data_IF_577698708600
#
_entry.id   IF_577698708600
#
_cell.length_a   1.000
_cell.length_b   1.000
_cell.length_c   1.000
_cell.angle_alpha   90.00
_cell.angle_beta   90.00
_cell.angle_gamma   90.00
#
_symmetry.space_group_name_H-M   'P 1'
#
loop_
_entity.id
_entity.type
_entity.pdbx_description
1 polymer ?
#
# COMPACT_ATOMS: atom_id res chain seq x y z
N UNK A 1 -66.24 2.99 -25.73
CA UNK A 1 -65.73 3.74 -24.57
C UNK A 1 -65.08 5.03 -24.52
N UNK A 2 -65.51 5.78 -24.63
CA UNK A 2 -64.10 6.97 -24.57
C UNK A 2 -62.85 7.33 -24.05
N UNK A 3 -61.84 7.40 -24.80
CA UNK A 3 -60.37 7.14 -24.29
C UNK A 3 -60.54 8.30 -22.72
N UNK A 4 -59.94 7.62 -21.73
CA UNK A 4 -59.27 8.71 -20.69
C UNK A 4 -59.53 9.69 -20.63
N UNK A 5 -58.91 10.23 -21.57
CA UNK A 5 -58.19 12.06 -21.80
C UNK A 5 -59.54 12.59 -22.47
N UNK A 6 -60.56 12.23 -23.65
CA UNK A 6 -61.70 12.78 -23.76
C UNK A 6 -62.63 12.60 -22.51
N UNK A 7 -62.75 11.51 -21.79
CA UNK A 7 -63.77 11.55 -20.11
C UNK A 7 -62.68 12.61 -19.36
N UNK A 8 -61.53 12.52 -19.04
CA UNK A 8 -60.70 14.08 -18.41
C UNK A 8 -61.07 15.15 -19.08
N UNK A 9 -61.55 15.54 -20.46
CA UNK A 9 -62.18 16.54 -20.61
C UNK A 9 -63.66 17.04 -20.79
N UNK A 10 -64.40 15.96 -20.61
CA UNK A 10 -65.39 16.38 -20.24
C UNK A 10 -66.10 17.71 -19.67
N UNK A 11 -66.31 18.37 -19.73
CA UNK A 11 -67.57 19.28 -19.25
C UNK A 11 -67.54 19.37 -17.62
N UNK A 12 -67.94 18.13 -17.42
CA UNK A 12 -68.36 17.66 -15.41
C UNK A 12 -66.85 18.04 -15.00
N UNK A 13 -65.88 17.07 -15.76
CA UNK A 13 -64.65 16.99 -15.03
C UNK A 13 -63.92 18.23 -14.77
N UNK A 14 -64.18 18.84 -16.16
CA UNK A 14 -63.94 20.41 -15.99
C UNK A 14 -63.99 20.97 -14.96
N UNK A 15 -65.41 21.54 -14.90
CA UNK A 15 -65.70 22.02 -13.86
C UNK A 15 -65.49 21.58 -11.96
N UNK A 16 -65.74 20.30 -11.90
CA UNK A 16 -65.14 19.64 -10.46
C UNK A 16 -63.52 20.00 -10.81
N UNK A 17 -62.47 19.95 -11.25
CA UNK A 17 -61.36 20.33 -11.66
C UNK A 17 -61.49 21.76 -10.60
N UNK A 18 -62.13 22.78 -11.60
CA UNK A 18 -62.05 24.15 -11.39
C UNK A 18 -62.81 24.19 -10.01
N UNK A 19 -63.93 23.86 -10.10
CA UNK A 19 -64.34 23.78 -8.40
C UNK A 19 -63.52 23.18 -7.20
N UNK A 20 -62.53 22.24 -7.33
CA UNK A 20 -61.22 21.80 -6.63
C UNK A 20 -60.16 22.90 -6.63
N UNK A 21 -59.93 23.29 -8.00
CA UNK A 21 -59.44 24.54 -7.99
C UNK A 21 -59.52 25.94 -6.75
N UNK A 22 -60.44 26.03 -7.39
CA UNK A 22 -61.27 27.32 -6.39
C UNK A 22 -60.99 26.89 -4.58
N UNK A 23 -61.17 25.94 -4.23
CA UNK A 23 -61.19 25.46 -2.88
C UNK A 23 -59.59 24.76 -2.54
N UNK A 24 -58.62 25.18 -3.83
CA UNK A 24 -57.13 25.11 -3.12
C UNK A 24 -57.05 26.88 -3.16
N UNK A 25 -55.92 26.95 -2.07
CA UNK A 25 -55.09 28.35 -1.99
C UNK A 25 -54.27 28.17 -3.16
N UNK A 26 -53.96 29.70 -3.64
CA UNK A 26 -52.77 29.60 -5.29
C UNK A 26 -51.67 29.03 -4.95
N UNK A 27 -50.88 28.32 -5.98
CA UNK A 27 -49.92 27.54 -6.17
C UNK A 27 -48.53 29.07 -5.88
N UNK A 28 -48.67 29.17 -4.24
CA UNK A 28 -47.29 29.84 -3.84
C UNK A 28 -46.10 29.50 -4.48
N UNK A 29 -45.48 30.55 -5.09
CA UNK A 29 -43.64 30.27 -5.58
C UNK A 29 -43.09 30.38 -4.10
N UNK A 30 -42.22 30.06 -4.01
CA UNK A 30 -41.03 30.04 -2.98
C UNK A 30 -40.01 31.11 -3.10
N UNK A 31 -40.17 32.20 -1.94
CA UNK A 31 -39.62 33.48 -2.04
C UNK A 31 -38.17 33.44 -2.54
N UNK A 32 -37.89 33.97 -3.16
CA UNK A 32 -36.25 34.33 -3.45
C UNK A 32 -35.19 34.12 -2.36
N UNK A 33 -35.64 34.73 -1.35
CA UNK A 33 -34.32 35.14 -0.49
C UNK A 33 -35.31 34.74 1.16
N UNK A 34 -34.44 33.64 1.01
CA UNK A 34 -34.89 32.70 2.72
C UNK A 34 -35.06 33.94 3.70
N UNK A 35 -34.58 34.78 3.71
CA UNK A 35 -34.65 35.75 4.79
C UNK A 35 -35.92 36.52 5.31
N UNK A 36 -37.09 36.19 3.63
CA UNK A 36 -37.98 36.87 3.94
C UNK A 36 -38.96 36.45 4.65
N UNK A 37 -38.94 34.73 4.66
CA UNK A 37 -39.62 34.19 5.54
C UNK A 37 -39.38 33.86 6.99
N UNK A 38 -40.55 33.78 7.80
CA UNK A 38 -40.59 34.38 9.64
C UNK A 38 -41.09 33.17 10.13
N UNK A 39 -42.09 32.62 9.14
CA UNK A 39 -42.27 31.63 9.80
C UNK A 39 -41.75 30.24 9.64
N UNK A 40 -41.67 29.43 10.64
CA UNK A 40 -40.86 27.61 10.58
C UNK A 40 -41.67 26.54 9.72
N UNK A 41 -43.13 27.04 10.11
CA UNK A 41 -43.88 25.87 9.17
C UNK A 41 -43.86 26.02 7.43
N UNK A 42 -43.65 27.41 7.12
CA UNK A 42 -43.41 27.84 6.24
C UNK A 42 -42.46 27.51 5.77
N UNK A 43 -41.66 27.37 6.34
CA UNK A 43 -39.74 27.50 5.70
C UNK A 43 -39.33 26.08 5.63
N UNK A 44 -39.74 25.23 6.29
CA UNK A 44 -40.02 23.31 6.16
C UNK A 44 -40.75 23.07 5.21
N UNK A 45 -41.88 23.64 4.73
CA UNK A 45 -42.64 23.60 3.40
C UNK A 45 -41.83 23.66 2.65
N UNK A 46 -41.32 24.80 2.42
CA UNK A 46 -40.25 25.50 1.15
C UNK A 46 -39.15 24.44 1.00
N UNK A 47 -38.10 23.87 1.92
CA UNK A 47 -37.51 23.14 2.13
C UNK A 47 -38.17 21.54 1.48
N UNK A 48 -39.29 21.45 1.43
CA UNK A 48 -39.25 20.22 0.92
C UNK A 48 -39.96 20.11 -0.06
N UNK A 49 -40.18 20.80 -0.51
CA UNK A 49 -40.61 21.25 -1.73
C UNK A 49 -39.40 20.96 -2.65
N UNK A 50 -38.48 21.88 -2.22
CA UNK A 50 -36.39 21.82 -3.17
C UNK A 50 -36.09 20.42 -3.13
N UNK A 51 -36.66 19.54 -1.52
CA UNK A 51 -35.68 18.35 -1.90
C UNK A 51 -37.04 16.90 -2.18
N UNK A 52 -38.02 17.51 -3.07
CA UNK A 52 -39.35 16.78 -4.19
C UNK A 52 -38.41 16.98 -5.58
N UNK A 53 -38.31 18.13 -5.75
CA UNK A 53 -37.37 19.07 -6.70
C UNK A 53 -36.56 18.54 -7.50
N UNK A 54 -35.35 18.17 -5.79
CA UNK A 54 -34.38 17.31 -6.32
C UNK A 54 -34.58 16.08 -6.55
N UNK A 55 -35.12 15.28 -5.96
CA UNK A 55 -35.31 13.93 -6.68
C UNK A 55 -35.82 13.91 -7.49
N UNK A 56 -36.72 14.48 -8.24
CA UNK A 56 -37.26 14.18 -9.18
C UNK A 56 -36.03 14.46 -10.33
N UNK A 57 -35.37 15.83 -10.51
CA UNK A 57 -34.40 15.81 -11.36
C UNK A 57 -33.08 14.54 -10.91
N UNK A 58 -32.71 14.43 -9.96
CA UNK A 58 -31.93 12.92 -9.90
C UNK A 58 -32.42 12.11 -10.08
N UNK A 59 -33.91 11.53 -10.46
CA UNK A 59 -34.24 10.51 -11.38
C UNK A 59 -34.29 11.01 -12.59
N UNK A 60 -34.09 11.91 -13.02
CA UNK A 60 -34.14 12.36 -14.05
C UNK A 60 -32.42 12.14 -14.83
N UNK A 61 -31.26 12.16 -14.13
CA UNK A 61 -29.92 12.44 -14.65
C UNK A 61 -29.14 11.29 -14.58
N UNK A 62 -30.15 9.78 -13.70
CA UNK A 62 -29.57 8.74 -13.66
C UNK A 62 -30.20 8.21 -14.87
N UNK A 63 -30.48 8.46 -15.69
CA UNK A 63 -30.66 7.96 -17.60
C UNK A 63 -30.07 8.63 -18.26
N UNK A 64 -28.72 7.53 -18.33
CA UNK A 64 -27.80 7.76 -19.42
C UNK A 64 -27.93 8.33 -20.80
N UNK A 65 -29.42 7.73 -21.56
CA UNK A 65 -29.72 8.14 -22.36
C UNK A 65 -30.11 9.93 -23.39
N UNK A 66 -29.80 10.58 -22.08
CA UNK A 66 -29.90 12.00 -21.85
C UNK A 66 -28.66 12.59 -22.65
N UNK A 67 -28.62 13.24 -23.58
CA UNK A 67 -27.35 14.09 -24.25
C UNK A 67 -26.57 14.97 -22.98
N UNK A 68 -25.13 14.76 -23.36
CA UNK A 68 -24.82 15.37 -22.40
C UNK A 68 -24.89 16.64 -22.24
N UNK A 69 -24.98 17.46 -22.62
CA UNK A 69 -25.81 19.34 -22.38
C UNK A 69 -26.83 18.91 -21.80
N UNK A 70 -27.74 18.15 -21.78
CA UNK A 70 -29.02 18.13 -21.04
C UNK A 70 -28.25 17.40 -19.41
N UNK A 71 -27.23 16.54 -19.29
CA UNK A 71 -27.14 16.31 -17.99
C UNK A 71 -26.10 17.40 -17.84
N UNK A 72 -25.48 17.67 -18.34
CA UNK A 72 -24.65 19.08 -17.29
C UNK A 72 -25.93 20.57 -17.10
N UNK A 73 -26.45 20.47 -17.61
CA UNK A 73 -27.58 21.23 -17.38
C UNK A 73 -28.44 20.62 -16.09
N UNK A 74 -29.03 19.71 -15.71
CA UNK A 74 -29.60 19.12 -15.14
C UNK A 74 -28.28 19.04 -13.66
N UNK A 75 -27.33 18.82 -13.63
CA UNK A 75 -26.46 18.58 -12.95
C UNK A 75 -26.14 20.04 -11.58
N UNK A 76 -25.79 21.23 -12.52
CA UNK A 76 -26.56 22.92 -12.74
C UNK A 76 -27.37 22.98 -11.90
N UNK A 77 -28.28 22.50 -12.17
CA UNK A 77 -29.86 22.87 -11.71
C UNK A 77 -29.68 22.05 -10.26
N UNK A 78 -29.63 20.83 -9.97
CA UNK A 78 -29.42 20.12 -8.80
C UNK A 78 -28.04 20.97 -7.99
N UNK A 79 -27.19 21.29 -8.50
CA UNK A 79 -26.05 22.23 -7.64
C UNK A 79 -26.79 23.42 -7.36
N UNK A 80 -27.69 24.39 -7.96
CA UNK A 80 -28.72 25.22 -7.99
C UNK A 80 -29.58 25.10 -6.49
N UNK A 81 -30.72 24.04 -6.87
CA UNK A 81 -31.44 23.53 -5.48
C UNK A 81 -30.66 22.73 -4.32
N UNK A 82 -29.36 22.79 -4.49
CA UNK A 82 -28.78 22.12 -3.00
C UNK A 82 -28.67 23.11 -2.23
N UNK A 83 -27.99 24.67 -2.85
CA UNK A 83 -27.18 25.66 -2.60
C UNK A 83 -28.44 26.26 -1.81
N UNK A 84 -30.16 26.20 -2.34
CA UNK A 84 -31.18 27.18 -2.24
C UNK A 84 -31.46 26.00 -0.30
N UNK A 85 -31.36 24.68 -0.44
CA UNK A 85 -31.91 23.84 0.30
C UNK A 85 -30.77 24.27 1.62
N UNK A 86 -29.61 24.47 1.52
CA UNK A 86 -28.68 25.04 2.41
C UNK A 86 -28.80 26.83 3.16
N UNK A 87 -29.59 27.39 2.24
CA UNK A 87 -29.75 28.33 2.32
C UNK A 87 -31.52 28.34 3.38
N UNK A 88 -32.11 27.61 3.43
CA UNK A 88 -33.42 27.63 4.06
C UNK A 88 -33.00 26.37 5.25
N UNK A 89 -32.16 25.74 5.13
CA UNK A 89 -31.61 25.06 6.28
C UNK A 89 -31.11 25.83 7.52
N UNK A 90 -29.95 26.57 7.17
CA UNK A 90 -29.74 27.99 7.88
C UNK A 90 -31.13 29.05 8.41
N UNK A 91 -31.47 29.24 7.41
CA UNK A 91 -33.12 29.73 8.24
C UNK A 91 -33.88 29.44 9.01
N UNK A 92 -34.42 27.77 9.07
CA UNK A 92 -34.85 27.14 9.59
C UNK A 92 -34.07 26.96 11.05
N UNK A 93 -32.81 26.87 11.33
CA UNK A 93 -32.26 27.57 12.85
C UNK A 93 -32.15 28.42 12.67
N UNK A 94 -31.84 29.47 12.14
CA UNK A 94 -32.44 30.87 12.53
C UNK A 94 -33.70 31.01 13.20
N UNK A 95 -35.00 30.69 12.74
CA UNK A 95 -35.81 30.47 13.57
C UNK A 95 -36.29 29.89 14.37
N UNK A 96 -35.21 29.00 15.31
CA UNK A 96 -35.50 28.02 16.01
C UNK A 96 -35.52 26.50 16.06
N UNK A 97 -35.52 26.47 14.94
CA UNK A 97 -36.66 24.77 14.21
C UNK A 97 -34.76 23.67 13.97
N UNK A 98 -35.48 22.75 13.90
CA UNK A 98 -34.70 21.44 13.55
C UNK A 98 -32.86 21.70 13.00
N UNK A 99 -32.29 20.96 13.15
CA UNK A 99 -30.74 21.17 12.50
C UNK A 99 -30.68 20.24 11.31
N UNK A 100 -31.00 20.24 10.47
CA UNK A 100 -31.42 19.24 9.44
C UNK A 100 -30.20 18.99 8.88
N UNK A 101 -28.78 19.97 8.61
CA UNK A 101 -27.40 19.77 8.50
C UNK A 101 -26.68 18.65 9.00
N UNK A 102 -27.19 18.55 10.33
CA UNK A 102 -26.58 17.60 11.48
C UNK A 102 -26.81 16.28 10.69
N UNK A 103 -27.84 16.05 10.18
CA UNK A 103 -28.96 14.85 10.76
C UNK A 103 -28.92 14.38 9.05
N UNK A 104 -28.20 15.35 7.78
CA UNK A 104 -28.09 14.78 6.84
C UNK A 104 -27.29 13.85 6.51
N UNK A 105 -27.87 12.30 5.92
CA UNK A 105 -26.64 11.41 5.34
C UNK A 105 -25.37 12.42 4.53
N UNK A 106 -24.03 11.64 4.61
CA UNK A 106 -23.38 12.22 3.60
C UNK A 106 -23.53 11.67 2.26
N UNK A 107 -24.14 12.36 1.33
CA UNK A 107 -24.47 11.64 0.16
C UNK A 107 -23.26 11.21 -0.43
N UNK A 108 -23.17 9.54 -0.44
CA UNK A 108 -22.60 8.82 -1.05
C UNK A 108 -23.71 7.99 -2.13
N UNK A 109 -22.45 7.83 -3.03
CA UNK A 109 -23.46 6.87 -3.95
C UNK A 109 -23.69 5.51 -3.70
N UNK A 110 -24.68 4.90 -4.76
CA UNK A 110 -25.04 3.27 -4.48
C UNK A 110 -23.73 2.92 -4.16
N UNK A 111 -22.64 2.96 -4.75
CA UNK A 111 -21.01 2.80 -4.88
C UNK A 111 -20.34 2.90 -4.14
N UNK A 112 -20.83 3.95 -3.11
CA UNK A 112 -20.16 4.40 -2.15
C UNK A 112 -18.95 5.37 -1.77
N UNK A 113 -18.73 5.83 -3.42
CA UNK A 113 -18.10 6.58 -3.51
C UNK A 113 -18.36 8.49 -2.97
N UNK A 114 -17.74 8.79 -2.67
CA UNK A 114 -17.91 10.72 -2.67
C UNK A 114 -18.16 11.35 -3.34
N UNK A 115 -19.47 11.97 -3.79
CA UNK A 115 -20.21 12.68 -4.90
C UNK A 115 -19.49 13.88 -4.72
N UNK A 116 -18.20 14.26 -4.10
CA UNK A 116 -18.43 15.79 -3.88
C UNK A 116 -16.83 15.75 -4.67
N UNK A 117 -16.72 16.44 -5.55
CA UNK A 117 -15.60 16.78 -5.93
C UNK A 117 -14.42 17.95 -4.71
N UNK A 118 -13.66 17.88 -3.82
CA UNK A 118 -13.29 18.90 -3.52
C UNK A 118 -12.85 20.61 -4.12
N UNK A 119 -13.04 21.36 -3.22
CA UNK A 119 -13.35 22.39 -3.54
C UNK A 119 -11.51 23.09 -3.88
N UNK A 120 -11.04 23.74 -4.81
CA UNK A 120 -9.96 23.72 -4.74
C UNK A 120 -9.21 24.89 -3.74
N UNK A 121 -10.23 25.48 -3.28
CA UNK A 121 -10.10 27.16 -2.36
C UNK A 121 -10.36 26.37 -0.49
N UNK A 122 -10.72 25.05 -0.51
CA UNK A 122 -11.40 24.57 0.70
C UNK A 122 -12.23 25.63 1.42
N UNK A 123 -13.23 26.14 0.97
CA UNK A 123 -14.04 26.93 1.19
C UNK A 123 -15.33 26.56 0.51
N UNK A 124 -15.95 25.58 1.53
CA UNK A 124 -17.44 25.18 1.35
C UNK A 124 -17.56 24.07 0.57
N UNK A 125 -19.19 23.72 0.31
CA UNK A 125 -19.44 22.24 -0.06
C UNK A 125 -19.02 22.76 -2.08
N UNK A 126 -17.91 21.67 -2.43
CA UNK A 126 -17.76 21.54 -3.57
C UNK A 126 -18.38 21.46 -4.75
N UNK A 127 -18.40 21.41 -6.07
CA UNK A 127 -19.04 21.12 -7.21
C UNK A 127 -19.84 19.47 -6.88
N UNK A 128 -20.92 19.22 -7.29
CA UNK A 128 -21.26 17.77 -7.16
C UNK A 128 -21.71 17.57 -8.23
N UNK A 129 -21.30 16.14 -9.33
CA UNK A 129 -21.92 15.27 -10.20
C UNK A 129 -23.28 14.17 -9.67
N UNK A 130 -24.23 14.30 -10.59
CA UNK A 130 -24.93 12.74 -10.28
C UNK A 130 -25.10 12.25 -10.76
N UNK A 131 -25.46 10.48 -10.47
CA UNK A 131 -25.24 9.76 -11.67
C UNK A 131 -24.93 9.49 -13.04
N UNK A 132 -25.76 10.08 -13.99
CA UNK A 132 -24.76 9.83 -15.37
C UNK A 132 -24.14 10.76 -15.72
N UNK A 133 -24.25 12.25 -15.00
CA UNK A 133 -23.53 13.31 -15.10
C UNK A 133 -21.60 12.91 -14.73
N UNK A 134 -21.68 12.28 -13.74
CA UNK A 134 -20.21 11.51 -13.69
C UNK A 134 -19.28 10.69 -14.52
N UNK A 135 -20.37 10.02 -15.80
CA UNK A 135 -19.97 9.60 -16.93
C UNK A 135 -19.04 10.38 -17.90
N UNK A 136 -19.76 11.56 -17.72
CA UNK A 136 -19.35 12.45 -18.45
C UNK A 136 -18.21 12.94 -19.01
N UNK A 137 -17.20 12.82 -19.86
CA UNK A 137 -16.24 13.36 -20.60
C UNK A 137 -15.20 14.81 -19.97
N UNK A 138 -14.18 14.12 -18.98
CA UNK A 138 -13.46 15.14 -18.56
C UNK A 138 -14.01 14.93 -16.95
N UNK A 139 -14.93 14.68 -16.47
CA UNK A 139 -15.67 14.63 -15.05
C UNK A 139 -15.29 13.26 -14.79
N UNK A 140 -15.23 12.23 -15.92
CA UNK A 140 -15.18 11.12 -15.47
C UNK A 140 -13.70 10.75 -15.18
N UNK A 141 -12.85 11.15 -15.58
CA UNK A 141 -11.14 11.20 -14.84
C UNK A 141 -10.91 11.86 -13.44
N UNK A 142 -11.85 13.09 -13.12
CA UNK A 142 -11.74 13.38 -11.46
C UNK A 142 -12.39 12.30 -10.49
N UNK A 143 -13.27 11.57 -10.84
CA UNK A 143 -13.77 10.37 -10.12
C UNK A 143 -12.72 9.04 -10.43
N UNK A 144 -12.10 8.92 -11.58
CA UNK A 144 -11.34 7.68 -12.07
C UNK A 144 -10.06 7.56 -10.79
N UNK A 145 -10.25 6.84 -9.45
CA UNK A 145 -9.14 7.15 -9.05
C UNK A 145 -8.04 6.27 -9.49
N UNK A 146 -6.59 6.66 -9.56
CA UNK A 146 -5.47 6.24 -10.04
C UNK A 146 -5.51 4.55 -8.89
N UNK A 147 -5.64 3.49 -10.13
CA UNK A 147 -5.65 2.33 -9.76
C UNK A 147 -4.53 2.21 -8.37
N UNK A 148 -4.97 1.85 -7.36
CA UNK A 148 -4.07 1.83 -6.40
C UNK A 148 -2.68 0.85 -6.35
N UNK A 149 -1.82 1.53 -6.34
CA UNK A 149 -0.20 1.38 -6.84
C UNK A 149 -0.63 0.04 -5.65
N UNK A 150 -0.42 -0.96 -6.23
CA UNK A 150 0.15 -2.49 -4.89
C UNK A 150 0.87 -1.93 -4.24
N UNK A 151 0.83 -2.05 -3.11
CA UNK A 151 2.08 -1.26 -1.79
C UNK A 151 2.91 -2.36 -2.00
N UNK A 152 4.36 -1.92 -2.20
CA UNK A 152 5.53 -2.31 -2.34
C UNK A 152 5.50 -3.03 -0.53
N UNK A 153 5.56 -4.47 -0.54
CA UNK A 153 5.81 -4.58 0.65
C UNK A 153 7.24 -4.04 1.50
N UNK A 154 6.84 -3.81 2.78
CA UNK A 154 7.24 -2.99 3.50
C UNK A 154 8.79 -4.18 3.95
N UNK A 155 9.48 -2.98 4.54
CA UNK A 155 10.76 -4.16 5.15
C UNK A 155 9.98 -4.76 6.22
N UNK A 156 9.08 -4.82 6.81
CA UNK A 156 8.64 -5.83 8.24
C UNK A 156 8.01 -6.42 7.88
N UNK A 157 7.05 -6.47 6.11
CA UNK A 157 5.89 -7.41 5.41
C UNK A 157 7.09 -8.36 5.41
N UNK A 158 8.44 -8.34 5.05
CA UNK A 158 9.51 -8.91 4.62
C UNK A 158 9.93 -9.36 5.77
N UNK A 159 10.08 -8.94 6.98
CA UNK A 159 10.85 -9.68 7.83
C UNK A 159 9.86 -11.05 8.88
N UNK A 160 8.58 -10.42 8.91
CA UNK A 160 7.59 -11.16 8.95
C UNK A 160 7.35 -12.76 8.45
N UNK A 161 8.32 -12.43 7.38
CA UNK A 161 8.19 -13.68 6.44
C UNK A 161 8.85 -14.67 7.12
N UNK A 162 10.16 -13.76 7.23
CA UNK A 162 11.56 -14.40 7.65
C UNK A 162 11.64 -15.59 8.99
N UNK A 163 11.61 -16.35 8.89
CA UNK A 163 11.62 -17.55 10.13
C UNK A 163 12.59 -17.55 9.77
N UNK A 164 12.94 -18.79 11.16
CA UNK A 164 14.25 -19.49 11.67
C UNK A 164 14.87 -20.37 10.89
N UNK A 165 13.66 -21.14 9.46
CA UNK A 165 14.08 -21.78 9.10
C UNK A 165 14.83 -21.15 7.57
N UNK A 166 14.96 -19.85 7.24
CA UNK A 166 15.28 -19.08 6.74
C UNK A 166 17.03 -19.49 7.11
N UNK A 167 17.31 -19.12 8.45
CA UNK A 167 18.69 -18.88 9.04
C UNK A 167 19.03 -19.90 9.29
N UNK A 168 18.75 -21.73 8.91
CA UNK A 168 18.89 -22.81 8.50
C UNK A 168 19.00 -23.78 9.74
N UNK A 169 18.14 -23.09 11.07
CA UNK A 169 17.85 -23.86 12.06
C UNK A 169 16.98 -24.84 12.36
N UNK A 170 16.59 -25.06 10.78
CA UNK A 170 15.44 -25.99 10.75
C UNK A 170 16.07 -27.76 9.80
N UNK A 171 17.30 -26.81 9.52
CA UNK A 171 18.11 -27.57 8.57
C UNK A 171 18.58 -29.34 8.85
N UNK A 172 18.86 -29.26 9.98
CA UNK A 172 19.14 -30.72 11.15
C UNK A 172 17.91 -31.64 10.97
N UNK A 173 16.75 -30.90 11.21
CA UNK A 173 15.73 -31.65 11.43
C UNK A 173 14.85 -32.26 10.28
N UNK A 174 15.34 -32.09 8.83
CA UNK A 174 15.02 -32.50 7.40
C UNK A 174 16.13 -33.43 7.57
N UNK A 175 16.87 -33.86 8.19
CA UNK A 175 17.54 -35.65 8.20
C UNK A 175 18.30 -36.26 6.68
N UNK A 176 18.64 -35.12 6.07
CA UNK A 176 19.41 -35.40 4.70
C UNK A 176 20.36 -35.23 5.23
N UNK A 177 20.93 -34.47 6.46
CA UNK A 177 22.07 -34.18 7.07
C UNK A 177 22.71 -35.31 7.25
N UNK A 178 22.13 -36.21 8.58
CA UNK A 178 22.35 -37.48 9.03
C UNK A 178 22.77 -38.41 7.59
N UNK A 179 21.97 -38.19 7.14
CA UNK A 179 22.31 -39.22 5.65
C UNK A 179 23.23 -39.42 5.19
N UNK A 180 24.16 -38.48 5.06
CA UNK A 180 25.49 -38.41 4.11
C UNK A 180 26.22 -37.94 5.54
N UNK A 181 26.73 -37.34 6.56
CA UNK A 181 27.39 -37.84 7.54
C UNK A 181 27.48 -39.22 7.78
N UNK A 182 26.42 -39.85 8.14
CA UNK A 182 26.70 -41.52 8.05
C UNK A 182 27.71 -42.08 7.65
N UNK A 183 26.99 -41.73 6.08
CA UNK A 183 27.49 -42.18 4.94
C UNK A 183 29.51 -41.71 5.15
N UNK A 184 29.95 -40.50 5.36
CA UNK A 184 30.91 -40.23 5.61
C UNK A 184 31.64 -40.77 6.78
N UNK A 185 31.39 -40.74 8.18
CA UNK A 185 31.32 -41.65 9.17
C UNK A 185 31.99 -43.12 9.03
N UNK A 186 31.00 -43.49 8.54
CA UNK A 186 31.47 -45.04 7.82
C UNK A 186 32.61 -45.22 7.25
N UNK A 187 32.81 -44.37 6.26
CA UNK A 187 34.28 -44.23 5.49
C UNK A 187 35.72 -44.13 6.07
N UNK A 188 35.17 -43.16 7.33
CA UNK A 188 36.49 -42.66 8.07
C UNK A 188 36.90 -43.61 8.87
N UNK A 189 35.73 -44.26 9.95
CA UNK A 189 35.81 -45.60 10.50
C UNK A 189 36.34 -46.61 10.00
N UNK A 190 36.18 -46.78 8.62
CA UNK A 190 36.56 -48.22 7.95
C UNK A 190 38.06 -47.54 7.45
N UNK A 191 38.45 -46.96 7.07
CA UNK A 191 40.09 -46.27 7.00
C UNK A 191 40.63 -46.51 8.17
N UNK A 192 39.92 -45.73 9.41
CA UNK A 192 40.51 -45.73 10.86
C UNK A 192 41.28 -47.44 11.13
N UNK A 193 39.91 -48.09 10.89
CA UNK A 193 40.05 -49.35 11.57
C UNK A 193 40.86 -50.57 10.52
N UNK A 194 40.94 -49.82 9.39
CA UNK A 194 42.53 -50.66 8.52
C UNK A 194 43.49 -50.16 8.73
N UNK A 195 43.76 -49.03 9.02
CA UNK A 195 45.30 -48.17 9.90
C UNK A 195 45.37 -49.07 11.09
N UNK A 196 44.08 -49.39 12.52
CA UNK A 196 44.86 -49.49 13.43
C UNK A 196 45.30 -51.21 13.42
N UNK A 197 44.61 -51.94 12.29
CA UNK A 197 44.39 -53.15 11.89
C UNK A 197 46.11 -53.52 11.60
N UNK A 198 46.32 -52.78 10.66
CA UNK A 198 47.64 -52.64 10.45
C UNK A 198 48.70 -51.79 11.34
N UNK A 199 48.86 -51.53 12.13
CA UNK A 199 49.07 -50.90 13.26
C UNK A 199 49.45 -52.11 14.40
N UNK A 200 48.24 -53.01 14.70
CA UNK A 200 48.28 -53.86 15.34
C UNK A 200 49.08 -55.33 14.86
N UNK A 201 49.06 -55.47 13.33
CA UNK A 201 49.78 -56.51 12.65
C UNK A 201 51.34 -56.30 13.04
N UNK A 202 51.99 -55.04 13.00
CA UNK A 202 53.42 -54.27 13.26
C UNK A 202 53.74 -54.81 14.44
N UNK A 203 52.50 -54.65 15.34
CA UNK A 203 52.77 -54.58 17.01
C UNK A 203 52.72 -55.82 17.28
N UNK A 204 52.08 -57.46 16.78
CA UNK A 204 51.76 -58.82 17.02
C UNK A 204 52.83 -59.53 16.05
N UNK A 205 53.41 -58.67 15.12
CA UNK A 205 54.99 -58.97 14.89
C UNK A 205 56.51 -58.53 14.96
N UNK A 206 56.34 -57.43 16.10
CA UNK A 206 57.22 -56.92 16.86
C UNK A 206 57.23 -57.60 18.41
N UNK A 207 55.75 -57.91 18.63
CA UNK A 207 55.31 -58.92 19.73
C UNK A 207 55.74 -60.55 19.64
N UNK A 208 55.76 -60.88 18.27
CA UNK A 208 56.34 -62.30 17.71
C UNK A 208 57.70 -62.35 17.81
N UNK A 209 58.39 -61.06 17.22
CA UNK A 209 59.84 -60.97 17.72
C UNK A 209 60.19 -61.12 19.00
N UNK A 210 59.89 -60.24 19.76
CA UNK A 210 59.61 -60.38 21.49
C UNK A 210 59.56 -61.61 22.17
N UNK A 211 58.11 -62.77 21.51
CA UNK A 211 58.22 -64.28 22.16
C UNK A 211 59.81 -64.72 22.09
N UNK A 212 60.78 -64.65 21.37
CA UNK A 212 61.97 -65.07 21.76
C UNK A 212 63.26 -64.82 23.27
N UNK A 213 62.08 -63.74 23.67
CA UNK A 213 62.70 -63.23 24.91
C UNK A 213 61.44 -62.97 26.03
N UNK A 214 61.42 -63.66 26.32
CA UNK A 214 60.18 -64.06 27.73
C UNK A 214 61.12 -63.67 28.77
N UNK A 215 61.06 -62.14 29.60
CA UNK A 215 61.04 -62.45 31.17
C UNK A 215 60.93 -60.87 31.67
N UNK A 216 60.13 -60.72 32.45
CA UNK A 216 60.04 -59.29 33.09
C UNK A 216 59.26 -58.25 32.55
N UNK A 217 58.53 -58.29 33.31
CA UNK A 217 57.19 -56.94 32.69
C UNK A 217 55.82 -56.98 32.60
N UNK A 218 55.16 -57.49 33.94
CA UNK A 218 53.81 -57.96 33.74
C UNK A 218 53.02 -57.31 34.99
N UNK A 219 54.32 -56.24 35.33
CA UNK A 219 53.73 -55.07 36.62
C UNK A 219 53.66 -53.41 36.32
N UNK A 220 53.46 -53.08 35.07
CA UNK A 220 53.24 -51.56 34.27
C UNK A 220 51.95 -51.58 34.31
N UNK A 221 50.87 -52.08 34.00
CA UNK A 221 49.52 -51.73 33.53
C UNK A 221 48.70 -51.50 34.30
N UNK A 222 48.70 -51.07 35.69
CA UNK A 222 47.86 -50.60 36.65
C UNK A 222 48.30 -49.02 37.03
N UNK A 223 49.33 -48.44 36.89
CA UNK A 223 49.78 -47.17 36.61
C UNK A 223 49.41 -46.17 35.94
N UNK A 224 49.39 -46.45 34.48
CA UNK A 224 48.72 -45.75 33.53
C UNK A 224 47.69 -45.20 33.40
N UNK A 225 46.47 -45.61 33.89
CA UNK A 225 44.93 -45.36 33.99
C UNK A 225 44.71 -43.88 34.90
N UNK A 226 45.56 -43.74 35.80
CA UNK A 226 45.16 -41.95 36.58
C UNK A 226 45.99 -41.47 36.20
N UNK A 227 46.47 -41.55 35.43
CA UNK A 227 47.57 -40.35 34.64
C UNK A 227 47.04 -39.66 33.36
N UNK A 228 46.22 -41.11 32.83
CA UNK A 228 45.18 -40.17 31.44
C UNK A 228 44.02 -39.71 31.53
N UNK A 229 43.35 -39.72 32.67
CA UNK A 229 42.20 -38.44 33.21
C UNK A 229 42.60 -37.56 33.53
N UNK A 230 43.79 -37.14 33.77
CA UNK A 230 44.48 -36.00 34.68
C UNK A 230 44.61 -35.31 33.23
N UNK A 231 45.34 -35.94 32.39
CA UNK A 231 45.90 -35.22 31.18
C UNK A 231 44.80 -34.84 30.42
N UNK A 232 43.68 -35.80 30.28
CA UNK A 232 42.82 -35.43 29.20
C UNK A 232 41.54 -34.37 29.79
N UNK A 233 41.70 -33.88 30.80
CA UNK A 233 41.16 -32.89 32.08
C UNK A 233 42.17 -31.23 31.41
N UNK A 234 43.29 -31.71 31.59
CA UNK A 234 44.50 -30.65 30.57
C UNK A 234 44.32 -30.27 29.62
N UNK A 235 44.00 -30.87 28.85
CA UNK A 235 43.57 -30.58 27.29
C UNK A 235 43.02 -30.18 26.86
N UNK A 236 41.75 -30.32 27.61
CA UNK A 236 40.06 -30.37 27.64
C UNK A 236 40.37 -28.07 27.93
N UNK A 237 40.88 -27.86 29.17
CA UNK A 237 40.97 -26.36 29.67
C UNK A 237 42.05 -25.82 28.50
N UNK A 238 42.86 -26.30 27.88
CA UNK A 238 43.09 -25.79 27.23
C UNK A 238 42.96 -25.55 25.93
N UNK A 239 42.12 -26.39 25.42
CA UNK A 239 41.28 -26.34 23.91
C UNK A 239 40.11 -25.19 24.58
N UNK A 240 39.42 -25.20 25.51
CA UNK A 240 38.59 -24.26 26.12
C UNK A 240 39.16 -22.98 26.37
N UNK A 241 40.59 -22.67 26.83
CA UNK A 241 41.27 -21.71 26.56
C UNK A 241 41.93 -20.62 24.80
N UNK A 242 41.94 -22.33 24.00
CA UNK A 242 42.21 -21.13 22.78
C UNK A 242 40.80 -20.95 22.19
N UNK A 243 40.00 -21.85 22.12
CA UNK A 243 38.94 -21.22 21.78
C UNK A 243 38.10 -19.73 22.55
N UNK A 244 38.62 -19.85 23.48
CA UNK A 244 38.33 -18.40 24.05
C UNK A 244 39.17 -17.26 23.67
N UNK A 245 40.41 -17.63 23.03
CA UNK A 245 41.08 -16.83 22.60
C UNK A 245 41.12 -16.96 21.33
N UNK A 246 40.84 -17.51 20.34
CA UNK A 246 39.84 -17.47 19.19
C UNK A 246 38.77 -16.41 19.12
N UNK A 247 37.55 -16.89 20.17
CA UNK A 247 37.26 -15.74 20.25
C UNK A 247 36.89 -14.43 20.62
N UNK A 248 37.90 -14.33 20.99
CA UNK A 248 38.74 -12.54 21.40
C UNK A 248 39.34 -12.18 20.25
N UNK A 249 39.70 -12.72 19.18
CA UNK A 249 40.34 -12.51 17.42
C UNK A 249 39.41 -12.95 16.67
N UNK A 250 38.35 -12.02 17.00
CA UNK A 250 36.86 -12.15 15.59
C UNK A 250 37.76 -11.42 14.98
N UNK A 251 38.27 -11.74 13.66
CA UNK A 251 38.76 -11.06 12.15
C UNK A 251 37.77 -9.94 11.78
N UNK A 252 37.99 -8.81 12.53
CA UNK A 252 37.21 -7.50 11.85
C UNK A 252 37.80 -7.14 10.75
N UNK A 253 38.12 -7.13 9.29
CA UNK A 253 37.92 -7.22 8.01
C UNK A 253 37.79 -5.57 7.41
N UNK A 254 38.41 -4.17 8.43
CA UNK A 254 37.47 -2.96 7.66
C UNK A 254 38.02 -2.79 6.58
N UNK A 255 36.65 -3.11 6.06
CA UNK A 255 36.61 -2.32 4.78
C UNK A 255 36.59 -0.89 4.86
N UNK A 256 37.36 -0.16 3.81
CA UNK A 256 36.95 1.48 3.82
C UNK A 256 35.73 2.02 3.59
N UNK A 257 34.55 2.41 4.38
CA UNK A 257 33.83 3.04 3.73
C UNK A 257 34.05 4.42 3.43
N UNK A 258 33.52 4.97 1.90
CA UNK A 258 33.99 6.19 2.08
C UNK A 258 33.41 7.43 2.67
N UNK A 259 33.42 8.19 3.86
CA UNK A 259 32.89 9.03 4.52
C UNK A 259 31.85 9.56 3.55
N UNK A 260 30.87 10.26 4.09
CA UNK A 260 29.56 11.21 3.87
C UNK A 260 29.95 12.46 3.04
N UNK A 261 31.31 12.67 3.38
CA UNK A 261 31.60 14.17 2.31
C UNK A 261 32.14 13.35 1.32
N UNK A 262 32.91 12.27 1.16
CA UNK A 262 33.34 11.32 -0.39
C UNK A 262 31.88 11.22 -1.22
N UNK A 263 31.73 10.53 -0.19
CA UNK A 263 30.06 10.39 -1.46
C UNK A 263 29.46 11.56 -1.66
N UNK A 264 29.49 12.65 -1.30
CA UNK A 264 28.75 14.08 -1.93
C UNK A 264 29.72 14.51 -2.75
N UNK A 265 30.84 14.36 -2.73
CA UNK A 265 31.41 14.28 -3.85
C UNK A 265 31.55 14.13 -5.06
N UNK A 266 31.82 12.74 -5.36
CA UNK A 266 31.25 11.60 -5.94
C UNK A 266 30.14 11.84 -6.52
N UNK A 267 28.96 12.02 -5.96
CA UNK A 267 27.65 12.46 -6.38
C UNK A 267 27.47 13.70 -7.31
N UNK A 268 28.49 15.02 -6.95
CA UNK A 268 28.33 15.99 -7.83
C UNK A 268 29.03 16.04 -8.44
N UNK A 269 30.16 15.34 -8.62
CA UNK A 269 31.24 14.78 -10.12
C UNK A 269 30.00 14.18 -10.72
N UNK A 270 29.53 12.87 -10.22
CA UNK A 270 28.97 11.86 -11.43
C UNK A 270 27.87 12.96 -12.41
N UNK A 271 27.03 13.72 -11.41
CA UNK A 271 25.91 14.83 -12.11
C UNK A 271 26.82 15.82 -12.91
N UNK A 272 27.42 16.73 -12.74
CA UNK A 272 28.27 17.30 -13.60
C UNK A 272 28.82 16.43 -14.67
N UNK A 273 29.16 15.41 -14.79
CA UNK A 273 29.84 14.73 -15.47
C UNK A 273 28.11 14.01 -16.53
N UNK A 274 27.35 13.95 -16.17
CA UNK A 274 26.16 13.70 -17.02
C UNK A 274 25.16 15.03 -17.23
N UNK A 275 25.48 16.58 -16.52
CA UNK A 275 25.13 17.37 -17.15
C UNK A 275 25.90 17.79 -18.44
N UNK A 276 27.44 17.24 -18.39
CA UNK A 276 28.59 18.02 -19.41
C UNK A 276 27.97 16.68 -20.50
N UNK A 277 27.51 15.46 -20.33
CA UNK A 277 27.46 14.44 -21.28
C UNK A 277 25.95 14.95 -22.42
N UNK A 278 24.93 15.71 -21.33
CA UNK A 278 23.47 16.30 -22.17
C UNK A 278 23.68 17.38 -22.77
N UNK A 279 24.49 18.37 -22.19
CA UNK A 279 24.22 19.83 -22.98
C UNK A 279 25.89 19.83 -23.27
N UNK A 280 26.64 19.69 -23.37
CA UNK A 280 28.38 19.99 -24.04
C UNK A 280 28.48 18.03 -24.80
N UNK A 281 27.75 17.63 -25.44
CA UNK A 281 27.72 16.68 -26.45
C UNK A 281 27.91 17.37 -27.69
N UNK A 282 29.48 16.83 -28.35
CA UNK A 282 29.81 17.50 -29.34
C UNK A 282 28.68 17.40 -30.45
N UNK A 283 27.57 16.96 -30.51
CA UNK A 283 26.26 16.36 -31.53
C UNK A 283 25.76 17.73 -31.21
N UNK A 284 25.52 18.23 -29.98
CA UNK A 284 24.42 19.23 -29.79
C UNK A 284 25.17 20.57 -29.98
N UNK A 285 26.75 20.54 -29.60
CA UNK A 285 27.67 22.17 -29.80
C UNK A 285 27.41 22.24 -31.53
N UNK A 286 27.49 21.17 -32.37
CA UNK A 286 27.37 21.06 -34.10
C UNK A 286 26.06 21.30 -34.71
N UNK A 287 24.75 21.32 -33.40
CA UNK A 287 23.45 21.68 -33.80
C UNK A 287 23.11 22.90 -33.10
N UNK A 288 23.89 23.51 -32.29
CA UNK A 288 23.73 25.39 -32.05
C UNK A 288 24.72 25.85 -32.90
N UNK A 289 25.59 25.06 -33.40
CA UNK A 289 26.63 26.28 -34.60
C UNK A 289 25.79 26.57 -35.77
N UNK A 290 25.49 25.17 -36.30
CA UNK A 290 24.49 25.45 -37.59
C UNK A 290 23.01 26.29 -37.01
N UNK A 291 22.50 26.38 -36.00
CA UNK A 291 21.68 26.89 -35.85
C UNK A 291 22.00 28.42 -35.71
N UNK A 292 23.02 28.70 -35.30
CA UNK A 292 23.89 30.14 -35.33
C UNK A 292 23.40 30.75 -36.76
N UNK A 293 24.56 29.76 -37.37
CA UNK A 293 24.94 30.09 -38.99
C UNK A 293 23.24 30.18 -39.44
N UNK A 294 22.75 29.24 -39.27
CA UNK A 294 21.30 29.73 -40.03
C UNK A 294 20.04 30.97 -39.66
N UNK A 295 20.87 31.51 -38.20
CA UNK A 295 20.06 32.90 -37.87
C UNK A 295 21.27 33.93 -37.92
N UNK A 296 22.22 33.57 -38.58
CA UNK A 296 23.09 34.80 -39.25
C UNK A 296 24.22 35.92 -37.45
N UNK A 297 24.03 34.67 -36.06
CA UNK A 297 24.54 35.44 -35.38
C UNK A 297 26.37 35.06 -35.02
N UNK A 298 26.83 35.35 -35.90
CA UNK A 298 28.37 35.36 -35.26
C UNK A 298 29.07 36.36 -34.35
N UNK A 299 28.93 36.07 -33.54
CA UNK A 299 29.52 36.90 -32.49
C UNK A 299 30.89 36.01 -31.76
#
# INVERSE_FOLDING_TARGET
>A
MARNEEKAQSMLNRFIALKAEEKKKPKERRPFLASECRDLAEADKWRQQIMREIGRKVAEIQNEGLGEHRLRDLNDEINKLIREKSHWERRIIELGGPNYAKHAPKMTDLEGNIVDVPNPSGRGPGYRYFGAAKKLPGVRELFEKPPELRKRRTRYDIYKRIDASYYGYRDEEDGVLARVEGLAEAKMRAEAEEEWRRVEEIRREARRGAKEVVSVGAAAREVLFEEEEDVVEEERREREEKERKDKEREFVMHVPLPDEKEIERMVVERKKMELLSKYASEGLLEEQSEAKDMLNIHR
#
